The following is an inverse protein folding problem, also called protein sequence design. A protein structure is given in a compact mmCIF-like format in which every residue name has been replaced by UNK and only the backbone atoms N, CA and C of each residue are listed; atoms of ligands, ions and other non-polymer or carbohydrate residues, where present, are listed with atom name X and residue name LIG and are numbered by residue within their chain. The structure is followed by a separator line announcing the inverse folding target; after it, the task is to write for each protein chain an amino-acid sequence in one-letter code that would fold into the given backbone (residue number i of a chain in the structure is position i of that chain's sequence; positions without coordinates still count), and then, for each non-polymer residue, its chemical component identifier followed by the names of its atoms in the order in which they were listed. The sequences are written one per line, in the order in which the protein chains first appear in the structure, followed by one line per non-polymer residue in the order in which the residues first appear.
data_IF_566149248113
#
_entry.id   IF_566149248113
#
_cell.length_a   1.000
_cell.length_b   1.000
_cell.length_c   1.000
_cell.angle_alpha   90.00
_cell.angle_beta   90.00
_cell.angle_gamma   90.00
#
_symmetry.space_group_name_H-M   'P 1'
#
loop_
_entity.id
_entity.type
_entity.pdbx_description
1 polymer ?
#
# COMPACT_ATOMS: atom_id res chain seq x y z
N UNK A 1 -16.07 -2.93 7.34
CA UNK A 1 -16.12 -1.27 7.02
C UNK A 1 -15.52 -1.31 5.94
N UNK A 2 -16.58 -0.25 4.42
CA UNK A 2 -15.47 -0.17 3.76
C UNK A 2 -14.94 1.67 3.60
N UNK A 3 -13.83 1.61 3.26
CA UNK A 3 -12.73 3.04 3.16
C UNK A 3 -12.78 2.78 1.80
N UNK A 4 -13.32 3.82 0.88
CA UNK A 4 -13.41 4.32 -0.24
C UNK A 4 -12.63 5.63 -0.79
N UNK A 5 -11.48 5.32 -1.08
CA UNK A 5 -10.55 6.44 -1.90
C UNK A 5 -11.26 7.28 -2.59
N UNK A 6 -11.46 8.02 -2.26
CA UNK A 6 -12.43 9.55 -3.20
C UNK A 6 -11.83 10.75 -3.08
N UNK A 7 -10.68 10.98 -2.61
CA UNK A 7 -10.48 12.77 -3.00
C UNK A 7 -9.00 13.14 -3.61
N UNK A 8 -8.69 11.23 -4.86
CA UNK A 8 -7.92 11.28 -5.89
C UNK A 8 -8.49 12.72 -6.71
N UNK A 9 -7.52 13.47 -7.55
CA UNK A 9 -7.63 14.48 -8.35
C UNK A 9 -6.59 13.63 -9.88
N UNK A 10 -5.85 13.70 -9.52
CA UNK A 10 -4.98 12.79 -10.50
C UNK A 10 -5.09 11.27 -11.52
N UNK A 11 -5.91 10.93 -10.32
CA UNK A 11 -6.21 9.38 -10.31
C UNK A 11 -8.01 9.36 -10.67
N UNK A 12 -8.11 8.38 -11.33
CA UNK A 12 -9.65 8.16 -11.59
C UNK A 12 -9.84 6.60 -11.86
N UNK A 13 -10.38 5.66 -11.13
CA UNK A 13 -11.11 4.38 -11.46
C UNK A 13 -12.76 4.98 -12.43
N UNK A 14 -12.51 5.02 -13.78
CA UNK A 14 -13.56 5.33 -14.89
C UNK A 14 -14.71 4.38 -15.04
N UNK A 15 -14.23 3.10 -14.84
CA UNK A 15 -15.16 1.81 -15.10
C UNK A 15 -14.44 0.68 -15.01
N UNK A 16 -15.17 -0.65 -14.40
CA UNK A 16 -14.42 -1.63 -13.72
C UNK A 16 -15.37 -2.93 -14.41
N UNK A 17 -15.50 -3.87 -14.63
CA UNK A 17 -15.97 -4.80 -14.99
C UNK A 17 -15.18 -6.30 -15.96
N UNK A 18 -15.47 -7.42 -16.13
CA UNK A 18 -15.51 -8.48 -17.16
C UNK A 18 -14.20 -8.52 -16.42
N UNK A 19 -13.59 -8.92 -15.36
CA UNK A 19 -12.48 -8.99 -14.86
C UNK A 19 -11.37 -7.58 -15.68
N UNK A 20 -11.32 -6.81 -15.29
CA UNK A 20 -10.62 -5.64 -15.65
C UNK A 20 -11.34 -4.10 -15.42
N UNK A 21 -10.31 -3.28 -15.71
CA UNK A 21 -10.94 -2.07 -14.93
C UNK A 21 -10.25 -1.13 -16.19
N UNK A 22 -10.98 0.83 -16.17
CA UNK A 22 -10.49 1.44 -16.38
C UNK A 22 -10.04 2.45 -16.46
N UNK A 23 -9.10 2.74 -16.01
CA UNK A 23 -8.46 4.39 -15.39
C UNK A 23 -7.69 5.16 -15.63
N UNK A 24 -7.78 6.82 -15.36
CA UNK A 24 -6.68 7.70 -15.71
C UNK A 24 -5.75 7.93 -14.79
N UNK A 25 -4.81 7.66 -14.95
CA UNK A 25 -3.43 8.37 -14.59
C UNK A 25 -2.97 9.53 -15.03
N UNK A 26 -3.40 11.30 -14.22
CA UNK A 26 -3.10 12.00 -14.78
C UNK A 26 -3.72 12.26 -15.88
N UNK A 27 -3.25 12.35 -16.90
CA UNK A 27 -3.68 12.41 -18.91
C UNK A 27 -3.65 10.75 -19.41
N UNK A 28 -3.52 9.80 -18.92
CA UNK A 28 -2.66 8.37 -19.22
C UNK A 28 -3.67 7.80 -19.20
N UNK A 29 -4.92 7.04 -19.77
CA UNK A 29 -5.82 6.46 -19.80
C UNK A 29 -5.40 4.68 -19.80
N UNK A 30 -5.66 3.27 -19.17
CA UNK A 30 -4.87 2.69 -19.06
C UNK A 30 -5.95 1.69 -18.33
N UNK A 31 -6.10 0.49 -18.88
CA UNK A 31 -7.11 -0.47 -19.09
C UNK A 31 -5.98 -1.68 -18.27
N UNK A 32 -6.38 -2.64 -17.58
CA UNK A 32 -5.72 -3.09 -16.85
C UNK A 32 -5.88 -4.42 -16.24
N UNK A 33 -5.81 -5.80 -16.19
CA UNK A 33 -6.63 -6.75 -15.51
C UNK A 33 -7.03 -6.23 -14.05
N UNK A 34 -8.62 -6.62 -13.32
CA UNK A 34 -8.32 -6.92 -12.35
C UNK A 34 -9.63 -7.68 -11.70
N UNK A 35 -8.89 -8.84 -11.12
CA UNK A 35 -10.17 -10.07 -11.08
C UNK A 35 -11.13 -10.14 -9.96
N UNK A 36 -11.32 -9.01 -9.16
CA UNK A 36 -12.18 -8.47 -8.24
C UNK A 36 -13.72 -8.21 -9.40
N UNK A 37 -13.36 -7.47 -10.34
CA UNK A 37 -14.29 -6.60 -11.02
C UNK A 37 -14.93 -7.83 -11.91
N UNK A 38 -16.04 -8.70 -11.58
CA UNK A 38 -16.40 -10.24 -12.08
C UNK A 38 -17.67 -9.57 -12.59
N UNK A 39 -18.18 -8.69 -12.43
CA UNK A 39 -19.73 -8.00 -12.96
C UNK A 39 -19.73 -8.04 -14.16
N UNK A 40 -20.53 -7.55 -14.85
CA UNK A 40 -20.80 -7.29 -16.17
C UNK A 40 -20.46 -5.83 -16.55
N UNK A 41 -20.05 -5.48 -17.69
CA UNK A 41 -19.82 -3.77 -17.71
C UNK A 41 -20.15 -3.63 -19.64
N UNK A 42 -20.92 -2.80 -20.14
CA UNK A 42 -21.41 -1.84 -21.03
C UNK A 42 -20.14 -1.63 -21.63
N UNK A 43 -19.09 -2.27 -22.66
CA UNK A 43 -18.05 -1.61 -23.32
C UNK A 43 -18.63 -0.43 -24.04
N UNK A 44 -18.40 0.98 -23.63
CA UNK A 44 -19.05 2.00 -23.99
C UNK A 44 -17.98 2.28 -25.14
N UNK A 45 -17.73 3.86 -25.82
CA UNK A 45 -16.39 4.63 -26.41
C UNK A 45 -15.26 4.90 -25.40
N UNK A 46 -15.60 5.28 -24.35
CA UNK A 46 -14.74 5.42 -23.48
C UNK A 46 -13.64 4.54 -23.31
N UNK A 47 -13.93 3.13 -23.29
CA UNK A 47 -13.40 1.92 -23.21
C UNK A 47 -12.48 1.56 -24.52
N UNK A 48 -12.56 2.28 -25.64
CA UNK A 48 -12.19 2.45 -26.65
C UNK A 48 -10.93 3.29 -26.73
N UNK A 49 -11.28 4.52 -26.22
CA UNK A 49 -9.84 5.46 -26.18
C UNK A 49 -9.10 5.66 -25.03
N UNK A 50 -7.83 4.74 -25.17
CA UNK A 50 -6.86 4.00 -24.19
C UNK A 50 -5.59 4.38 -24.89
N UNK A 51 -4.45 4.35 -24.07
CA UNK A 51 -3.28 4.87 -24.20
C UNK A 51 -2.36 4.01 -24.08
N UNK A 52 -2.93 2.58 -23.10
CA UNK A 52 -2.39 1.22 -23.06
C UNK A 52 -3.46 0.29 -22.16
N UNK A 53 -3.03 -0.78 -22.61
CA UNK A 53 -3.15 -2.02 -22.35
C UNK A 53 -2.55 -3.13 -21.91
N UNK A 54 -2.59 -3.83 -20.58
CA UNK A 54 -1.92 -4.87 -20.15
C UNK A 54 -2.79 -6.14 -20.36
N UNK A 55 -2.57 -6.87 -21.31
CA UNK A 55 -3.19 -8.13 -21.43
C UNK A 55 -2.72 -9.48 -20.76
N UNK A 56 -3.10 -10.10 -20.11
CA UNK A 56 -2.65 -10.88 -18.91
C UNK A 56 -2.20 -12.58 -20.12
N UNK A 57 -1.41 -12.86 -19.58
CA UNK A 57 -1.17 -14.31 -20.05
C UNK A 57 -1.47 -15.59 -19.16
N UNK A 58 -1.99 -16.44 -20.22
CA UNK A 58 -2.27 -17.71 -19.53
C UNK A 58 -1.05 -18.26 -18.84
N UNK A 59 -0.28 -18.20 -18.96
CA UNK A 59 1.39 -19.01 -18.74
C UNK A 59 1.60 -18.02 -17.21
N UNK A 60 1.05 -17.15 -16.76
CA UNK A 60 1.40 -15.79 -15.66
C UNK A 60 2.08 -14.88 -16.56
N UNK A 61 1.91 -13.72 -15.42
CA UNK A 61 2.24 -12.50 -15.96
C UNK A 61 1.61 -11.99 -17.62
N UNK A 62 1.84 -11.03 -18.22
CA UNK A 62 1.31 -10.52 -19.31
C UNK A 62 2.44 -9.44 -20.32
N UNK A 63 1.66 -8.98 -21.12
CA UNK A 63 2.30 -7.74 -22.22
C UNK A 63 1.71 -6.48 -21.78
N UNK A 64 2.13 -5.35 -22.20
CA UNK A 64 1.43 -3.77 -22.48
C UNK A 64 1.28 -3.87 -24.12
N UNK A 65 0.05 -3.39 -24.53
CA UNK A 65 0.15 -3.20 -25.25
C UNK A 65 -0.24 -1.34 -25.60
N UNK A 66 0.47 -0.65 -26.38
CA UNK A 66 0.74 1.29 -26.42
C UNK A 66 -0.11 1.46 -27.52
N UNK A 67 -0.85 2.66 -27.66
CA UNK A 67 -1.45 2.93 -28.23
C UNK A 67 -1.11 4.28 -29.03
N UNK A 68 -0.59 4.93 -27.93
CA UNK A 68 0.30 5.93 -27.88
C UNK A 68 1.44 6.28 -27.32
N UNK A 69 2.22 6.92 -27.93
CA UNK A 69 3.87 6.96 -27.20
C UNK A 69 3.44 7.65 -25.74
N UNK A 70 3.91 6.80 -24.65
CA UNK A 70 3.95 7.11 -23.66
C UNK A 70 5.40 7.84 -22.96
N UNK A 71 5.22 8.87 -22.06
CA UNK A 71 6.89 9.12 -21.55
C UNK A 71 7.27 7.63 -21.05
N UNK A 72 8.34 7.95 -20.34
CA UNK A 72 9.00 6.73 -19.59
C UNK A 72 8.53 6.20 -17.90
N UNK A 73 8.10 7.73 -17.79
CA UNK A 73 7.48 7.67 -16.54
C UNK A 73 6.54 9.19 -16.64
N UNK A 74 5.38 9.50 -15.55
CA UNK A 74 4.89 10.74 -15.10
C UNK A 74 4.22 10.52 -13.95
N UNK A 75 3.67 12.18 -13.47
CA UNK A 75 3.71 11.85 -11.98
C UNK A 75 2.15 12.28 -11.73
N UNK A 76 1.87 11.89 -10.45
CA UNK A 76 0.26 11.71 -10.18
C UNK A 76 0.97 12.25 -8.29
N UNK A 77 -0.51 13.27 -8.68
CA UNK A 77 -0.70 13.82 -7.22
C UNK A 77 -2.02 13.34 -6.70
N UNK A 78 -1.07 13.20 -4.82
CA UNK A 78 -2.29 13.12 -3.46
C UNK A 78 -2.13 13.93 -2.56
N UNK A 79 -3.72 15.32 -2.70
CA UNK A 79 -3.16 16.10 -1.99
C UNK A 79 -1.88 17.05 -1.84
N UNK A 80 -0.64 16.67 -1.23
CA UNK A 80 0.29 17.49 -1.50
C UNK A 80 1.73 16.16 -1.58
N UNK A 81 1.56 15.76 -1.55
CA UNK A 81 2.41 14.24 -2.08
C UNK A 81 2.05 13.81 -3.82
N UNK A 82 3.18 14.08 -4.44
CA UNK A 82 3.55 13.44 -5.90
C UNK A 82 4.37 12.29 -5.87
N UNK A 83 4.08 11.54 -6.91
CA UNK A 83 4.21 10.30 -6.62
C UNK A 83 4.33 9.97 -8.66
N UNK A 84 5.88 9.02 -8.52
CA UNK A 84 6.14 8.89 -9.86
C UNK A 84 5.28 7.51 -10.34
N UNK A 85 4.73 7.28 -11.43
CA UNK A 85 3.89 6.03 -12.31
C UNK A 85 4.59 5.87 -13.47
N UNK A 86 5.03 4.28 -13.93
CA UNK A 86 4.93 4.09 -14.93
C UNK A 86 4.80 2.67 -15.22
N UNK A 87 4.15 2.38 -16.29
CA UNK A 87 3.68 0.77 -16.76
C UNK A 87 5.12 0.04 -16.04
N UNK A 88 4.63 -1.11 -15.64
CA UNK A 88 5.94 -1.95 -15.07
C UNK A 88 5.82 -3.01 -16.05
N UNK A 89 6.88 -4.04 -16.15
CA UNK A 89 7.09 -5.52 -16.60
C UNK A 89 6.10 -6.31 -15.90
N UNK A 90 5.14 -5.74 -15.23
CA UNK A 90 3.82 -6.55 -14.71
C UNK A 90 2.57 -5.23 -15.01
N UNK A 91 1.26 -6.08 -14.75
CA UNK A 91 0.20 -5.10 -14.90
C UNK A 91 0.59 -3.86 -13.59
N UNK A 92 1.43 -3.34 -12.73
CA UNK A 92 1.08 -2.47 -11.97
C UNK A 92 2.14 -1.57 -12.70
N UNK A 93 1.94 -0.26 -11.64
CA UNK A 93 2.15 1.27 -12.22
C UNK A 93 2.80 1.97 -11.57
N UNK A 94 3.09 1.07 -10.10
CA UNK A 94 4.36 1.98 -9.37
C UNK A 94 3.08 2.33 -8.02
N UNK A 95 1.99 2.34 -8.19
CA UNK A 95 1.08 2.76 -7.08
C UNK A 95 -0.08 2.08 -7.08
N UNK A 96 -1.02 2.45 -5.67
CA UNK A 96 -2.14 1.63 -5.60
C UNK A 96 -3.21 2.79 -4.85
N UNK A 97 -3.85 3.31 -5.73
CA UNK A 97 -4.25 4.54 -5.12
C UNK A 97 -5.44 4.49 -3.94
N UNK A 98 -5.73 3.17 -3.79
CA UNK A 98 -6.95 2.69 -2.96
C UNK A 98 -6.42 2.84 -1.53
N UNK A 99 -4.97 2.88 -1.47
CA UNK A 99 -4.23 3.07 0.03
C UNK A 99 -4.18 4.51 0.27
N UNK A 100 -4.69 5.33 -0.43
CA UNK A 100 -4.87 6.91 -0.16
C UNK A 100 -5.96 6.89 1.63
N UNK A 101 -6.76 6.42 1.18
CA UNK A 101 -7.41 6.17 2.67
C UNK A 101 -6.91 5.48 4.08
N UNK A 102 -5.46 4.65 3.82
CA UNK A 102 -4.78 4.74 4.66
C UNK A 102 -3.43 5.64 5.03
N UNK A 103 -3.32 6.65 3.58
CA UNK A 103 -2.06 7.62 4.42
C UNK A 103 -2.90 8.80 5.07
N UNK A 104 -4.14 9.19 4.39
CA UNK A 104 -5.03 9.90 5.35
C UNK A 104 -4.89 9.64 7.10
N UNK A 105 -5.17 8.84 7.05
CA UNK A 105 -5.43 8.24 8.23
C UNK A 105 -3.78 8.24 9.25
N UNK A 106 -2.82 7.72 8.42
CA UNK A 106 -1.91 7.88 9.30
C UNK A 106 -1.22 9.06 9.38
N UNK A 107 -1.13 10.16 8.41
CA UNK A 107 -0.81 11.17 8.77
C UNK A 107 -1.62 12.02 9.28
N UNK A 108 -2.75 11.92 9.81
CA UNK A 108 -3.89 12.47 10.86
C UNK A 108 -3.21 11.88 11.97
N UNK A 109 -3.11 10.90 12.38
CA UNK A 109 -2.47 10.13 13.80
C UNK A 109 -1.42 10.22 13.91
N UNK A 110 -0.41 10.82 13.04
CA UNK A 110 0.98 11.24 13.29
C UNK A 110 0.62 12.77 13.72
N UNK A 111 -0.11 13.69 12.98
CA UNK A 111 -0.50 15.09 13.40
C UNK A 111 -0.94 15.33 14.75
N UNK A 112 -2.30 14.27 15.47
CA UNK A 112 -2.78 14.74 15.77
C UNK A 112 -1.50 14.19 17.55
N UNK A 113 -0.88 12.98 17.32
CA UNK A 113 -0.43 12.68 18.28
C UNK A 113 0.49 13.42 19.33
N UNK A 114 0.88 14.72 18.96
CA UNK A 114 1.58 15.92 19.60
C UNK A 114 3.00 15.79 20.27
N UNK A 115 3.39 14.69 19.48
CA UNK A 115 5.13 14.11 19.76
C UNK A 115 5.77 13.16 18.64
N UNK A 116 7.31 13.33 18.79
CA UNK A 116 7.57 12.44 17.28
C UNK A 116 7.54 11.25 17.26
N UNK A 117 7.14 10.90 16.00
CA UNK A 117 6.34 9.69 15.86
C UNK A 117 7.41 8.64 15.22
N UNK A 118 8.16 7.69 15.50
CA UNK A 118 8.88 6.87 14.67
C UNK A 118 8.28 5.40 14.16
N UNK A 119 8.07 5.74 12.75
CA UNK A 119 7.46 4.87 11.80
C UNK A 119 8.35 3.57 11.06
N UNK A 120 7.54 2.24 11.65
CA UNK A 120 8.66 1.23 10.21
C UNK A 120 7.18 0.94 9.57
N UNK A 121 7.92 0.99 8.15
CA UNK A 121 7.02 0.77 7.00
C UNK A 121 7.40 -0.67 6.25
N UNK A 122 7.18 -1.73 6.44
CA UNK A 122 7.15 -3.05 5.57
C UNK A 122 6.51 -3.10 4.26
N UNK A 123 7.36 -4.15 3.99
CA UNK A 123 6.71 -4.51 2.32
C UNK A 123 7.10 -3.17 1.88
N UNK A 124 7.33 -1.94 1.79
CA UNK A 124 7.54 -0.65 1.48
C UNK A 124 6.98 -0.24 0.02
N UNK A 125 7.20 -1.12 -1.21
CA UNK A 125 7.32 -1.03 -3.02
C UNK A 125 7.51 -0.02 -2.73
N UNK A 126 7.11 0.76 -3.60
CA UNK A 126 7.66 2.51 -3.96
C UNK A 126 7.33 3.86 -2.63
N UNK A 127 7.14 3.46 -1.35
CA UNK A 127 7.28 3.79 -0.70
C UNK A 127 6.13 4.89 -0.70
N UNK A 128 5.15 4.81 -1.11
CA UNK A 128 3.48 5.71 -1.03
C UNK A 128 3.84 6.49 0.73
N UNK A 129 3.36 4.85 1.13
CA UNK A 129 2.87 4.69 2.74
C UNK A 129 4.32 5.53 3.50
N UNK A 130 5.78 5.53 3.13
CA UNK A 130 6.89 6.51 3.60
C UNK A 130 6.51 8.03 3.74
N UNK A 131 5.99 7.95 2.37
CA UNK A 131 5.85 9.63 2.18
C UNK A 131 4.62 10.33 2.75
N UNK A 132 3.96 9.73 3.29
CA UNK A 132 2.52 10.09 4.07
C UNK A 132 2.87 10.01 5.29
N UNK A 133 3.87 9.47 5.90
CA UNK A 133 4.08 9.31 7.49
C UNK A 133 5.13 10.64 7.70
N UNK A 134 6.37 10.78 6.60
CA UNK A 134 7.23 11.86 6.36
C UNK A 134 6.72 12.89 6.26
N UNK A 135 5.81 13.10 5.45
CA UNK A 135 5.03 14.41 5.06
C UNK A 135 4.19 14.70 6.43
N UNK A 136 3.77 14.10 7.43
CA UNK A 136 3.48 14.18 8.55
C UNK A 136 4.13 14.53 9.66
N UNK A 137 5.45 14.50 9.65
CA UNK A 137 6.58 14.99 10.83
C UNK A 137 6.89 13.36 10.77
N UNK A 138 6.66 12.66 10.88
CA UNK A 138 7.46 11.02 11.39
C UNK A 138 8.73 10.84 11.12
N UNK A 139 9.76 10.50 11.84
CA UNK A 139 10.72 9.48 11.31
C UNK A 139 10.51 8.35 10.57
N UNK A 140 10.65 7.79 9.63
CA UNK A 140 10.38 6.61 9.01
C UNK A 140 11.96 5.77 8.48
N UNK A 141 11.24 4.33 8.89
CA UNK A 141 12.34 3.41 8.62
C UNK A 141 11.63 2.87 7.66
N UNK A 142 11.95 2.98 6.30
CA UNK A 142 11.40 1.71 5.11
C UNK A 142 12.42 0.70 4.45
N UNK A 143 11.38 -0.93 4.68
CA UNK A 143 12.10 -1.80 4.41
C UNK A 143 11.09 -2.38 3.38
N UNK A 144 12.30 -3.04 2.00
CA UNK A 144 11.75 -3.96 0.77
C UNK A 144 12.68 -4.46 0.53
N UNK A 145 12.32 -5.32 0.00
CA UNK A 145 13.22 -7.03 -0.48
C UNK A 145 13.74 -6.51 -1.59
N UNK A 146 13.62 -5.57 -2.79
CA UNK A 146 13.81 -4.86 -3.97
C UNK A 146 14.44 -3.60 -3.97
N UNK A 147 15.63 -3.65 -4.49
CA UNK A 147 16.56 -2.71 -4.60
C UNK A 147 15.70 -1.72 -5.70
N UNK A 148 14.89 -2.03 -6.75
CA UNK A 148 14.38 -1.27 -7.70
C UNK A 148 13.15 -0.63 -7.24
N UNK A 149 12.58 -0.83 -6.11
CA UNK A 149 11.45 -0.64 -5.76
C UNK A 149 11.46 0.48 -4.52
N UNK A 150 13.19 0.15 -3.69
CA UNK A 150 13.63 0.98 -3.00
C UNK A 150 14.36 2.54 -3.48
N UNK A 151 14.91 2.41 -4.88
CA UNK A 151 15.26 3.40 -5.67
C UNK A 151 14.25 4.22 -5.92
N UNK A 152 13.17 4.01 -6.80
CA UNK A 152 12.11 4.13 -6.90
C UNK A 152 11.43 5.01 -5.63
N UNK A 153 11.43 4.73 -4.52
CA UNK A 153 10.62 5.38 -3.46
C UNK A 153 11.66 6.92 -3.00
N UNK A 154 12.84 6.53 -3.34
CA UNK A 154 14.03 7.27 -3.47
C UNK A 154 13.54 8.76 -4.28
N UNK A 155 13.15 8.53 -5.43
CA UNK A 155 12.19 9.47 -6.65
C UNK A 155 11.18 9.68 -6.00
N UNK A 156 10.35 9.50 -5.32
CA UNK A 156 9.47 9.89 -4.74
C UNK A 156 9.46 10.74 -3.61
N UNK A 157 10.45 10.30 -2.62
CA UNK A 157 10.72 11.22 -1.67
C UNK A 157 11.79 12.64 -2.40
N UNK A 158 12.01 12.26 -3.35
CA UNK A 158 12.43 14.07 -4.48
C UNK A 158 11.27 14.80 -4.65
N UNK A 159 10.40 13.66 -5.13
CA UNK A 159 9.07 14.31 -5.57
C UNK A 159 8.65 15.13 -4.57
N UNK A 160 8.14 14.68 -3.64
CA UNK A 160 7.43 15.18 -2.44
C UNK A 160 8.42 16.02 -1.76
N UNK A 161 9.41 16.65 -1.84
CA UNK A 161 10.17 17.05 -1.10
C UNK A 161 10.67 17.18 0.11
N UNK A 162 10.97 15.91 0.62
CA UNK A 162 11.13 15.36 1.55
C UNK A 162 12.39 14.89 1.68
N UNK A 163 13.47 15.57 1.03
CA UNK A 163 14.93 15.16 1.20
C UNK A 163 15.48 15.75 2.62
N UNK A 164 15.20 16.38 3.16
CA UNK A 164 15.44 16.93 4.35
C UNK A 164 15.22 16.21 5.79
N UNK A 165 13.61 15.34 5.62
CA UNK A 165 13.20 14.68 6.40
C UNK A 165 14.18 13.01 6.52
N UNK A 166 13.87 12.40 8.04
CA UNK A 166 14.60 11.37 8.36
C UNK A 166 13.91 10.44 7.83
N UNK A 167 14.26 9.82 6.35
CA UNK A 167 13.70 8.47 5.89
C UNK A 167 15.14 7.59 5.92
N UNK A 168 14.85 6.85 6.05
CA UNK A 168 16.42 5.48 6.41
C UNK A 168 15.72 4.23 5.39
N UNK A 169 16.55 4.23 4.43
CA UNK A 169 15.65 3.57 3.31
C UNK A 169 16.91 1.57 3.36
N UNK A 170 15.68 0.66 3.43
CA UNK A 170 16.63 -1.00 3.39
C UNK A 170 16.33 -1.87 2.45
N UNK A 171 17.37 -2.27 1.82
CA UNK A 171 17.15 -3.58 0.90
C UNK A 171 17.03 -4.44 1.80
N UNK A 172 16.31 -4.91 2.31
CA UNK A 172 16.06 -6.54 3.39
C UNK A 172 15.11 -7.45 3.08
N UNK A 173 14.96 -8.75 4.05
CA UNK A 173 14.13 -9.59 4.52
C UNK A 173 13.28 -8.86 5.56
N UNK A 174 12.15 -8.67 5.33
CA UNK A 174 10.85 -7.83 6.44
C UNK A 174 11.45 -8.97 7.60
N UNK A 175 11.13 -9.65 8.00
CA UNK A 175 11.53 -10.57 9.43
C UNK A 175 12.46 -10.75 9.87
N UNK A 176 13.78 -10.73 8.97
CA UNK A 176 15.52 -10.57 9.60
C UNK A 176 15.44 -9.28 10.11
N UNK A 177 15.11 -8.15 9.46
CA UNK A 177 15.12 -6.70 9.75
C UNK A 177 14.67 -6.36 10.95
N UNK A 178 13.28 -6.68 11.32
CA UNK A 178 12.61 -6.57 12.35
C UNK A 178 13.49 -7.44 13.83
N UNK A 179 14.24 -8.71 13.02
CA UNK A 179 14.28 -9.49 14.20
C UNK A 179 16.16 -8.88 14.76
N UNK A 180 16.47 -8.06 13.80
CA UNK A 180 17.84 -7.50 14.08
C UNK A 180 17.82 -6.04 14.71
N UNK A 181 16.33 -5.40 14.61
CA UNK A 181 15.63 -4.34 15.32
C UNK A 181 15.58 -4.72 16.51
N UNK A 182 14.93 -5.75 16.49
CA UNK A 182 14.51 -6.53 18.22
C UNK A 182 15.70 -6.33 19.38
N UNK A 183 17.18 -7.28 18.57
CA UNK A 183 18.32 -6.88 18.87
C UNK A 183 19.24 -6.32 19.53
N UNK A 184 18.77 -5.24 18.79
CA UNK A 184 19.72 -3.83 19.02
C UNK A 184 18.57 -3.22 19.70
N UNK A 185 17.62 -3.87 20.02
CA UNK A 185 16.65 -2.40 21.39
C UNK A 185 16.20 -1.64 20.71
N UNK A 186 15.97 -1.39 19.48
CA UNK A 186 15.04 -0.40 18.95
C UNK A 186 13.93 -0.18 19.15
N UNK A 187 13.28 0.79 18.72
CA UNK A 187 11.28 0.82 19.09
C UNK A 187 10.65 1.76 18.04
N UNK A 188 9.64 1.30 17.85
CA UNK A 188 8.74 2.27 17.00
C UNK A 188 7.64 2.25 17.08
N UNK A 189 7.27 3.82 17.25
CA UNK A 189 5.32 4.03 17.66
C UNK A 189 4.58 4.09 16.99
N UNK A 190 4.91 3.42 15.62
CA UNK A 190 3.90 2.80 14.73
C UNK A 190 4.85 2.00 13.83
N UNK A 191 3.62 0.88 13.09
CA UNK A 191 4.28 0.56 11.94
C UNK A 191 2.58 -0.26 11.34
N UNK A 192 3.74 0.03 9.56
CA UNK A 192 2.83 -0.41 8.81
C UNK A 192 3.56 -1.38 8.21
N UNK A 193 2.41 -2.36 7.37
CA UNK A 193 2.90 -3.02 6.56
C UNK A 193 1.78 -3.41 5.46
N UNK A 194 2.30 -4.18 4.34
CA UNK A 194 1.48 -4.22 3.12
C UNK A 194 2.27 -5.69 2.01
N UNK A 195 2.26 -6.83 3.36
CA UNK A 195 2.77 -8.02 2.40
C UNK A 195 2.47 -8.92 1.28
N UNK A 196 2.90 -8.95 0.31
CA UNK A 196 2.46 -10.07 -0.32
C UNK A 196 1.80 -11.11 -0.41
N UNK A 197 0.75 -11.58 -0.87
CA UNK A 197 0.43 -13.23 -0.93
C UNK A 197 1.51 -13.91 -1.03
N UNK A 198 2.21 -13.66 -1.99
CA UNK A 198 3.39 -14.47 -2.49
C UNK A 198 4.94 -13.78 -2.46
N UNK A 199 5.73 -14.05 -2.21
CA UNK A 199 6.93 -13.37 -2.46
C UNK A 199 8.55 -14.27 -2.25
N UNK A 200 9.44 -13.44 -2.78
CA UNK A 200 11.16 -13.76 -2.29
C UNK A 200 11.82 -12.46 -1.60
N UNK A 201 12.30 -13.30 -0.72
CA UNK A 201 13.82 -11.99 0.02
C UNK A 201 15.04 -11.62 -1.07
N UNK A 202 15.72 -11.17 -0.79
CA UNK A 202 16.97 -10.49 -1.26
C UNK A 202 17.85 -11.89 -1.49
N UNK A 203 17.66 -12.85 -0.53
CA UNK A 203 18.57 -14.17 -0.99
C UNK A 203 17.20 -15.56 -0.85
N UNK A 204 16.30 -15.01 -1.55
CA UNK A 204 15.38 -16.22 -1.95
C UNK A 204 14.47 -16.65 -0.44
N UNK A 205 14.62 -16.14 0.56
CA UNK A 205 13.46 -16.38 1.48
C UNK A 205 12.65 -16.48 0.62
N UNK A 206 11.43 -17.86 0.89
CA UNK A 206 10.03 -17.38 0.48
C UNK A 206 8.49 -16.90 1.68
N UNK A 207 8.15 -16.34 1.43
CA UNK A 207 6.68 -15.61 2.77
C UNK A 207 6.07 -16.30 1.22
N UNK A 208 5.03 -17.05 2.34
CA UNK A 208 3.65 -16.80 2.14
C UNK A 208 2.90 -16.51 3.04
N UNK A 209 2.08 -15.52 2.86
CA UNK A 209 1.21 -14.67 3.74
C UNK A 209 0.74 -15.36 5.01
N UNK A 210 0.04 -16.78 4.21
CA UNK A 210 -1.01 -17.39 5.61
C UNK A 210 -0.23 -18.00 6.38
N UNK A 211 1.47 -18.30 6.04
CA UNK A 211 2.38 -19.22 6.58
C UNK A 211 2.77 -18.77 7.56
N UNK A 212 3.07 -17.02 7.02
CA UNK A 212 4.32 -15.85 7.71
C UNK A 212 3.82 -14.58 8.16
N UNK A 213 2.67 -14.58 7.97
CA UNK A 213 2.00 -13.27 8.77
C UNK A 213 2.07 -12.63 10.20
N UNK A 214 1.10 -14.31 11.05
CA UNK A 214 1.61 -14.61 12.46
C UNK A 214 2.71 -13.98 12.96
N UNK A 215 3.80 -14.80 12.40
CA UNK A 215 5.07 -14.76 12.89
C UNK A 215 5.57 -13.26 12.66
N UNK A 216 5.62 -12.68 11.71
CA UNK A 216 5.95 -11.17 11.43
C UNK A 216 5.37 -10.45 12.73
N UNK A 217 4.57 -10.69 12.86
CA UNK A 217 3.49 -9.88 13.52
C UNK A 217 3.89 -10.10 15.13
N UNK A 218 3.90 -10.94 15.37
CA UNK A 218 4.41 -11.21 16.75
C UNK A 218 5.98 -10.64 16.69
N UNK A 219 6.80 -10.44 16.26
CA UNK A 219 8.21 -10.53 15.93
C UNK A 219 8.04 -8.64 15.83
N UNK A 220 6.75 -8.16 15.24
CA UNK A 220 6.75 -6.44 15.07
C UNK A 220 6.59 -5.95 16.57
N UNK A 221 5.77 -6.51 17.39
CA UNK A 221 5.21 -6.52 18.46
C UNK A 221 6.32 -6.13 19.53
N UNK A 222 7.23 -7.10 19.32
CA UNK A 222 8.41 -7.23 20.20
C UNK A 222 9.35 -5.52 19.94
N UNK A 223 9.21 -5.17 19.06
CA UNK A 223 9.52 -3.59 18.80
C UNK A 223 8.47 -2.25 18.31
N UNK A 224 7.46 -2.45 19.03
CA UNK A 224 6.43 -1.69 19.25
C UNK A 224 7.32 -0.77 20.89
N UNK A 225 7.20 0.59 20.75
CA UNK A 225 7.27 1.26 22.02
C UNK A 225 6.25 1.38 22.85
N UNK A 226 6.17 1.55 24.27
CA UNK A 226 5.49 1.52 25.31
C UNK A 226 4.27 2.01 24.40
N UNK A 227 4.29 3.03 24.31
CA UNK A 227 2.90 3.74 23.61
C UNK A 227 3.06 4.10 22.22
N UNK A 228 2.74 2.71 21.81
CA UNK A 228 2.21 2.68 20.08
C UNK A 228 1.40 3.80 19.84
N UNK A 229 1.57 4.54 18.51
CA UNK A 229 0.21 5.11 18.23
C UNK A 229 -0.71 4.65 16.98
N UNK A 230 -0.27 3.82 16.04
CA UNK A 230 -1.03 2.75 15.36
C UNK A 230 -0.29 1.44 14.88
N UNK A 231 -1.02 0.11 14.41
CA UNK A 231 -0.49 -1.14 13.91
C UNK A 231 -1.28 -1.41 12.39
N UNK A 232 -1.18 -1.35 11.62
CA UNK A 232 -1.78 -1.09 10.43
C UNK A 232 -1.12 -2.09 9.17
N UNK A 233 -1.69 -3.03 9.29
CA UNK A 233 -1.92 -4.16 7.92
C UNK A 233 -2.95 -4.33 7.04
N UNK A 234 -2.11 -4.55 5.43
CA UNK A 234 -3.03 -4.38 4.61
C UNK A 234 -2.75 -6.01 3.96
N UNK A 235 -3.94 -5.96 3.21
CA UNK A 235 -3.74 -7.29 2.29
C UNK A 235 -4.61 -7.79 0.99
N UNK A 236 -3.76 -8.41 0.28
CA UNK A 236 -4.72 -8.74 -0.92
C UNK A 236 -4.59 -9.66 -1.01
N UNK A 237 -4.54 -10.50 -0.38
CA UNK A 237 -4.65 -12.43 -0.57
C UNK A 237 -5.88 -12.68 -0.46
N UNK A 238 -6.02 -13.28 -1.56
CA UNK A 238 -7.44 -14.01 -1.79
C UNK A 238 -7.54 -14.83 -0.51
N UNK A 239 -9.25 -15.35 -0.16
CA UNK A 239 -9.61 -15.75 0.48
C UNK A 239 -9.61 -15.51 2.30
N UNK A 240 -8.50 -14.63 2.16
CA UNK A 240 -8.32 -13.78 3.58
C UNK A 240 -9.82 -12.78 3.83
N UNK A 241 -10.34 -13.21 4.44
CA UNK A 241 -11.28 -11.55 5.01
C UNK A 241 -10.41 -10.74 6.00
N UNK A 242 -11.36 -9.31 5.97
CA UNK A 242 -10.65 -8.35 6.96
C UNK A 242 -10.87 -8.86 8.53
N UNK A 243 -11.72 -9.96 8.80
CA UNK A 243 -12.25 -10.44 10.10
C UNK A 243 -10.89 -11.39 10.64
N UNK A 244 -10.25 -11.41 9.75
CA UNK A 244 -8.47 -12.56 9.88
C UNK A 244 -7.52 -11.22 10.83
N UNK A 245 -7.55 -10.25 10.07
CA UNK A 245 -6.55 -9.57 10.71
C UNK A 245 -6.73 -8.70 11.62
N UNK A 246 -8.49 -8.55 11.60
CA UNK A 246 -9.30 -8.12 12.95
C UNK A 246 -9.02 -9.12 13.89
N UNK A 247 -9.28 -10.41 14.01
CA UNK A 247 -8.97 -11.51 15.19
C UNK A 247 -7.55 -11.28 15.39
N UNK A 248 -6.78 -11.46 14.98
CA UNK A 248 -5.19 -11.24 14.54
C UNK A 248 -4.82 -9.63 15.93
N UNK A 249 -5.04 -9.03 15.61
CA UNK A 249 -4.78 -7.64 16.12
C UNK A 249 -5.16 -7.36 17.49
N UNK A 250 -6.60 -8.18 17.82
CA UNK A 250 -7.17 -8.64 19.07
C UNK A 250 -6.61 -9.23 19.73
N UNK A 251 -5.76 -10.21 19.17
CA UNK A 251 -5.47 -10.90 19.71
C UNK A 251 -3.76 -11.05 19.98
N UNK A 252 -3.04 -10.56 19.39
CA UNK A 252 -1.99 -9.86 19.91
C UNK A 252 -1.30 -8.70 20.11
N UNK A 253 -2.33 -7.65 19.83
CA UNK A 253 -2.10 -6.15 20.68
C UNK A 253 -2.94 -5.68 21.66
N UNK A 254 -4.02 -6.31 21.93
CA UNK A 254 -5.24 -5.67 22.73
C UNK A 254 -4.52 -6.09 24.19
N UNK A 255 -4.20 -7.40 24.40
CA UNK A 255 -3.64 -7.85 25.65
C UNK A 255 -2.77 -6.78 25.97
N UNK A 256 -1.49 -6.19 25.15
CA UNK A 256 -0.13 -5.60 25.73
C UNK A 256 -0.77 -4.07 25.31
N UNK A 257 -1.59 -3.76 24.85
CA UNK A 257 -2.26 -2.62 24.79
C UNK A 257 -3.55 -2.27 24.92
N UNK A 258 -4.27 -2.19 26.17
CA UNK A 258 -5.78 -2.47 26.30
C UNK A 258 -6.40 -1.14 25.67
N UNK A 259 -5.44 -0.16 26.49
CA UNK A 259 -6.47 1.21 25.59
C UNK A 259 -6.52 1.35 23.91
N UNK A 260 -5.89 0.49 23.34
CA UNK A 260 -6.33 1.20 22.18
C UNK A 260 -7.61 0.11 21.18
N UNK A 261 -7.90 0.78 20.15
CA UNK A 261 -9.36 0.07 19.63
C UNK A 261 -8.65 -0.70 18.02
N UNK A 262 -9.35 -1.85 17.90
CA UNK A 262 -8.75 -2.41 16.73
C UNK A 262 -10.36 -2.03 15.61
N UNK A 263 -9.78 -1.52 14.43
CA UNK A 263 -10.44 -1.75 13.03
C UNK A 263 -10.53 -1.87 12.09
N UNK A 264 -11.36 -2.64 11.28
CA UNK A 264 -10.47 -3.62 10.11
C UNK A 264 -12.15 -3.20 8.92
N UNK A 265 -11.61 -3.76 8.05
CA UNK A 265 -12.63 -3.74 6.57
C UNK A 265 -11.66 -3.66 5.73
N UNK A 266 -12.98 -3.41 4.22
CA UNK A 266 -12.48 -3.50 2.47
C UNK A 266 -11.46 -2.05 2.54
N UNK A 267 -10.56 -1.84 1.89
CA UNK A 267 -10.41 -0.59 0.87
C UNK A 267 -10.67 -0.66 -0.44
N UNK A 268 -11.68 0.40 -1.03
CA UNK A 268 -11.84 0.65 -2.73
C UNK A 268 -11.23 1.56 -3.25
N UNK A 269 -11.52 1.48 -4.31
CA UNK A 269 -11.81 3.07 -5.42
C UNK A 269 -13.29 2.82 -5.84
N UNK A 270 -14.21 4.20 -5.84
CA UNK A 270 -15.31 4.70 -6.46
C UNK A 270 -15.01 4.59 -7.73
N UNK A 271 -15.87 4.04 -8.85
CA UNK A 271 -16.32 3.53 -9.97
C UNK A 271 -17.16 4.68 -10.39
N UNK A 272 -16.64 5.71 -11.00
CA UNK A 272 -16.96 6.69 -11.31
C UNK A 272 -18.49 7.04 -12.35
N UNK A 273 -18.20 6.06 -13.35
CA UNK A 273 -19.65 5.79 -14.41
C UNK A 273 -20.46 5.70 -13.34
N UNK A 274 -21.01 4.44 -12.77
CA UNK A 274 -21.89 3.68 -12.49
C UNK A 274 -22.13 3.66 -10.57
N UNK A 275 -21.58 4.64 -10.41
CA UNK A 275 -21.49 4.83 -8.51
C UNK A 275 -21.32 3.77 -7.91
N UNK A 276 -20.51 2.54 -8.32
CA UNK A 276 -20.32 1.17 -7.62
C UNK A 276 -18.49 1.59 -7.01
N UNK A 277 -18.52 0.39 -6.75
CA UNK A 277 -16.88 0.70 -5.57
C UNK A 277 -15.95 -0.72 -6.30
N UNK A 278 -14.87 -0.77 -6.74
CA UNK A 278 -13.58 -1.06 -7.53
C UNK A 278 -13.64 -1.96 -5.62
N UNK A 279 -13.88 -3.28 -4.82
CA UNK A 279 -13.07 -3.69 -3.91
C UNK A 279 -11.47 -4.01 -4.74
N UNK A 280 -10.67 -3.63 -3.42
CA UNK A 280 -9.24 -3.67 -3.72
C UNK A 280 -8.29 -5.09 -2.84
N UNK A 281 -8.76 -4.21 -1.55
CA UNK A 281 -8.11 -5.48 -0.55
C UNK A 281 -8.75 -4.86 0.63
N UNK A 282 -7.70 -5.48 1.65
CA UNK A 282 -8.43 -5.59 3.23
C UNK A 282 -7.62 -4.94 4.17
N UNK A 283 -7.45 -4.01 5.07
CA UNK A 283 -6.69 -3.80 6.00
C UNK A 283 -7.50 -4.18 7.74
N UNK A 284 -6.72 -4.14 8.38
CA UNK A 284 -6.65 -4.22 9.69
C UNK A 284 -6.19 -2.98 10.74
N UNK A 285 -6.07 -2.34 11.49
CA UNK A 285 -5.70 -1.28 12.28
C UNK A 285 -5.69 -1.39 13.60
N UNK A 286 -4.61 -0.92 14.76
CA UNK A 286 -4.69 -1.60 16.05
C UNK A 286 -4.63 0.53 16.06
N UNK A 287 -5.37 1.01 16.91
CA UNK A 287 -5.30 2.61 16.94
C UNK A 287 -5.31 2.70 18.37
N UNK A 288 -3.89 3.48 19.35
CA UNK A 288 -4.33 3.89 20.34
C UNK A 288 -5.20 4.78 20.63
N UNK A 289 -5.65 5.07 22.12
CA UNK A 289 -6.44 5.97 22.52
C UNK A 289 -5.89 6.90 23.19
N UNK A 290 -4.82 6.79 23.10
CA UNK A 290 -3.62 7.96 23.69
C UNK A 290 -3.18 9.07 23.28
#
# INVERSE_FOLDING_TARGET
MKRISNEWKDYECIDAGHGEKLERWGNVILRRPDPQAIWNVNYTDTWKKLDGHYFRSNKGGGEWKFYTKLPEFWTVKYKHLTFKVSPTNFKHTGLFPEQATNWDFMMDAIKNSNRKIKVLNLFSYTGAATMACSSAGADVVQVDASKGMTEWAKENMKLCGLEKNYIRFIVDDCLKFVEREYRRGNKYDAIVMDPPSYGRGPNNEVWKFEESIYKLIDACIKILSDKPLFFLINSYTTGISSTVLENILKTTLLPLYPNGKVDAGEVGLPITRDELVLPCGIYGRYISND
#
